data_IF_637140639099
#
_entry.id   IF_637140639099
#
_cell.length_a   1.000
_cell.length_b   1.000
_cell.length_c   1.000
_cell.angle_alpha   90.00
_cell.angle_beta   90.00
_cell.angle_gamma   90.00
#
_symmetry.space_group_name_H-M   'P 1'
#
loop_
_entity.id
_entity.type
_entity.pdbx_description
1 polymer ?
#
# COMPACT_ATOMS: atom_id res chain seq x y z
N UNK A 1 -14.98 24.49 0.78
CA UNK A 1 -15.36 24.00 0.18
C UNK A 1 -15.41 22.73 0.30
N UNK A 2 -16.71 21.69 0.84
CA UNK A 2 -17.07 20.33 0.91
C UNK A 2 -17.22 20.08 -0.30
N UNK A 3 -16.51 18.37 -1.12
CA UNK A 3 -17.04 17.88 -1.70
C UNK A 3 -18.59 17.18 -1.85
N UNK A 4 -19.04 16.70 -2.16
CA UNK A 4 -20.51 16.40 -1.71
C UNK A 4 -20.41 14.77 -1.48
N UNK A 5 -20.79 14.31 -0.61
CA UNK A 5 -20.14 12.94 0.14
C UNK A 5 -18.51 13.08 1.14
N UNK A 6 -18.06 13.81 1.21
CA UNK A 6 -16.96 13.67 2.06
C UNK A 6 -17.23 14.53 3.40
N UNK A 7 -17.04 14.34 4.46
CA UNK A 7 -17.29 14.67 6.01
C UNK A 7 -16.37 15.71 6.19
N UNK A 8 -15.25 15.62 5.26
CA UNK A 8 -14.05 16.50 5.55
C UNK A 8 -13.62 17.49 4.55
N UNK A 9 -13.37 18.79 4.26
CA UNK A 9 -12.75 19.41 2.82
C UNK A 9 -11.12 19.04 2.85
N UNK A 10 -11.28 18.44 1.29
CA UNK A 10 -9.79 18.09 0.85
C UNK A 10 -8.42 19.46 1.03
N UNK A 11 -9.47 20.81 0.77
CA UNK A 11 -8.71 21.73 0.69
C UNK A 11 -9.47 22.88 0.99
N UNK A 12 -8.91 23.90 1.89
CA UNK A 12 -10.06 24.80 2.41
C UNK A 12 -8.52 26.49 1.70
N UNK A 13 -9.61 27.14 0.97
CA UNK A 13 -8.69 28.21 0.06
C UNK A 13 -8.92 29.72 1.01
N UNK A 14 -7.95 30.44 0.56
CA UNK A 14 -7.48 31.32 1.03
C UNK A 14 -8.85 32.46 1.24
N UNK A 15 -9.02 33.14 2.67
CA UNK A 15 -10.28 33.98 2.61
C UNK A 15 -9.77 35.23 2.68
N UNK A 16 -9.72 36.10 1.42
CA UNK A 16 -8.86 37.42 1.07
C UNK A 16 -9.97 38.79 1.58
N UNK A 17 -10.21 39.54 2.45
CA UNK A 17 -10.84 40.68 2.65
C UNK A 17 -10.92 41.25 1.33
N UNK A 18 -11.97 41.71 0.99
CA UNK A 18 -12.54 43.18 0.02
C UNK A 18 -12.04 44.38 0.35
N UNK A 19 -11.42 45.16 -0.53
CA UNK A 19 -11.13 46.36 -0.30
C UNK A 19 -12.16 47.41 0.96
N UNK A 20 -13.57 46.51 0.89
CA UNK A 20 -14.47 47.73 1.65
C UNK A 20 -14.51 46.91 3.35
N UNK A 21 -13.47 45.74 3.44
CA UNK A 21 -13.01 44.99 4.80
C UNK A 21 -14.40 44.10 5.28
N UNK A 22 -15.42 44.40 4.74
CA UNK A 22 -16.82 43.69 4.64
C UNK A 22 -17.21 42.50 4.09
N UNK A 23 -17.55 42.61 2.82
CA UNK A 23 -17.13 41.45 1.84
C UNK A 23 -15.78 41.23 1.31
N UNK A 24 -15.71 39.47 1.18
CA UNK A 24 -14.69 39.14 0.64
C UNK A 24 -14.13 39.44 -0.61
N UNK A 25 -12.98 39.49 -1.04
CA UNK A 25 -12.91 39.91 -2.73
C UNK A 25 -13.28 38.87 -3.55
N UNK A 26 -13.98 39.43 -4.49
CA UNK A 26 -14.81 38.04 -5.34
C UNK A 26 -13.29 36.97 -5.85
N UNK A 27 -13.22 35.69 -5.85
CA UNK A 27 -12.82 35.22 -5.94
C UNK A 27 -12.27 34.54 -7.64
N UNK A 28 -11.57 35.35 -8.44
CA UNK A 28 -11.29 35.41 -9.68
C UNK A 28 -11.34 33.72 -10.25
N UNK A 29 -12.14 33.75 -11.39
CA UNK A 29 -12.48 32.51 -12.01
C UNK A 29 -10.99 31.59 -11.84
N UNK A 30 -9.87 32.33 -12.24
CA UNK A 30 -8.52 31.23 -12.73
C UNK A 30 -7.96 31.17 -11.32
N UNK A 31 -7.91 31.51 -10.34
CA UNK A 31 -8.21 31.81 -8.83
C UNK A 31 -9.18 30.04 -8.35
N UNK A 32 -10.05 30.28 -8.84
CA UNK A 32 -10.98 29.52 -8.63
C UNK A 32 -10.37 27.84 -9.02
N UNK A 33 -10.12 28.29 -10.30
CA UNK A 33 -9.91 27.01 -10.94
C UNK A 33 -8.64 26.43 -10.47
N UNK A 34 -7.72 26.74 -9.74
CA UNK A 34 -6.60 26.57 -9.48
C UNK A 34 -6.57 25.82 -8.15
N UNK A 35 -7.71 26.49 -7.00
CA UNK A 35 -7.81 25.45 -6.20
C UNK A 35 -8.90 24.37 -6.34
N UNK A 36 -9.60 24.27 -7.40
CA UNK A 36 -10.48 23.05 -7.61
C UNK A 36 -9.32 22.05 -7.86
N UNK A 37 -8.15 22.23 -9.15
CA UNK A 37 -6.98 21.52 -9.37
C UNK A 37 -6.59 21.47 -8.48
N UNK A 38 -5.68 21.69 -7.82
CA UNK A 38 -5.02 21.54 -6.34
C UNK A 38 -5.43 20.48 -5.09
N UNK A 39 -7.16 20.94 -5.21
CA UNK A 39 -8.02 19.92 -4.20
C UNK A 39 -7.91 18.17 -4.80
N UNK A 40 -8.25 18.43 -6.56
CA UNK A 40 -8.19 17.36 -7.05
C UNK A 40 -6.98 16.27 -7.14
N UNK A 41 -5.88 16.86 -6.96
CA UNK A 41 -4.86 16.40 -7.00
C UNK A 41 -4.08 16.07 -5.48
N UNK A 42 -5.10 16.74 -4.41
CA UNK A 42 -4.56 16.12 -2.97
C UNK A 42 -5.82 14.86 -2.82
N UNK A 43 -6.55 15.29 -3.29
CA UNK A 43 -7.22 13.29 -3.25
C UNK A 43 -6.79 12.33 -4.16
N UNK A 44 -6.33 12.53 -5.59
CA UNK A 44 -5.17 11.69 -6.07
C UNK A 44 -4.33 11.14 -5.43
N UNK A 45 -3.52 12.09 -4.94
CA UNK A 45 -2.67 11.97 -4.17
C UNK A 45 -2.37 10.95 -2.92
N UNK A 46 -3.51 11.53 -1.98
CA UNK A 46 -3.94 10.51 -0.80
C UNK A 46 -4.43 9.29 -1.34
N UNK A 47 -5.72 9.15 -1.56
CA UNK A 47 -5.49 7.84 -2.80
C UNK A 47 -4.37 6.47 -3.08
N UNK A 48 -3.45 7.40 -3.94
CA UNK A 48 -2.12 6.64 -4.48
C UNK A 48 -1.19 6.53 -3.48
N UNK A 49 -1.46 7.40 -2.19
CA UNK A 49 -0.45 6.96 -1.10
C UNK A 49 -0.99 5.76 0.27
N UNK A 50 -2.22 6.07 0.19
CA UNK A 50 -2.87 4.86 0.82
C UNK A 50 -3.34 3.72 -0.11
N UNK A 51 -2.72 3.25 -1.15
CA UNK A 51 -2.40 2.28 -1.96
C UNK A 51 -1.21 1.98 -2.12
N UNK A 52 -0.29 2.74 -2.40
CA UNK A 52 1.40 2.26 -1.92
C UNK A 52 1.94 1.94 -0.62
N UNK A 53 0.94 2.36 0.22
CA UNK A 53 0.82 1.96 1.82
C UNK A 53 0.54 0.08 2.03
N UNK A 54 -0.94 -0.19 1.28
CA UNK A 54 -1.61 -1.40 1.26
C UNK A 54 -0.80 -2.14 0.28
N UNK A 55 -0.50 -1.94 -0.69
CA UNK A 55 0.35 -2.96 -1.45
C UNK A 55 2.18 -2.29 -1.66
N UNK A 56 2.66 -3.04 -1.36
CA UNK A 56 4.29 -3.16 -1.17
C UNK A 56 4.84 -4.27 -1.98
N UNK A 57 5.84 -4.00 -2.86
CA UNK A 57 6.54 -4.30 -3.67
C UNK A 57 8.27 -4.46 -3.50
N UNK A 58 9.01 -5.79 -3.68
CA UNK A 58 10.05 -5.50 -3.43
C UNK A 58 10.87 -6.68 -4.28
N UNK A 59 12.16 -6.07 -4.76
CA UNK A 59 12.99 -6.95 -6.19
C UNK A 59 13.76 -7.14 -4.69
N UNK A 60 14.52 -8.35 -4.29
CA UNK A 60 14.97 -9.35 -3.87
C UNK A 60 16.00 -10.34 -4.44
N UNK A 61 17.01 -10.26 -4.70
CA UNK A 61 18.14 -11.75 -5.27
C UNK A 61 18.03 -12.52 -4.41
N UNK A 62 17.85 -13.65 -5.43
CA UNK A 62 17.69 -15.19 -4.32
C UNK A 62 18.96 -15.65 -4.37
N UNK A 63 18.74 -16.44 -3.25
CA UNK A 63 20.01 -17.19 -2.50
C UNK A 63 20.94 -17.92 -2.97
N UNK A 64 20.67 -18.20 -4.44
CA UNK A 64 21.23 -19.16 -5.87
C UNK A 64 21.74 -17.54 -6.49
N UNK A 65 21.79 -16.60 -6.19
CA UNK A 65 22.98 -15.36 -6.90
C UNK A 65 22.57 -15.48 -8.35
N UNK A 66 21.78 -15.65 -9.04
CA UNK A 66 21.26 -16.06 -10.23
C UNK A 66 19.88 -15.53 -10.41
N UNK A 67 19.29 -15.22 -9.59
CA UNK A 67 17.87 -15.21 -10.00
C UNK A 67 17.17 -14.25 -8.98
N UNK A 68 16.08 -13.26 -9.45
CA UNK A 68 15.73 -12.43 -8.58
C UNK A 68 14.30 -12.64 -7.95
N UNK A 69 13.92 -12.09 -6.97
CA UNK A 69 12.12 -12.55 -6.78
C UNK A 69 11.72 -11.28 -6.51
N UNK A 70 10.52 -11.09 -6.77
CA UNK A 70 9.44 -10.09 -6.86
C UNK A 70 8.61 -10.37 -5.61
N UNK A 71 9.01 -9.96 -4.34
CA UNK A 71 8.25 -10.17 -3.00
C UNK A 71 7.44 -9.06 -3.27
N UNK A 72 5.60 -9.55 -3.35
CA UNK A 72 4.51 -8.92 -2.93
C UNK A 72 4.31 -9.07 -1.47
N UNK A 73 3.80 -7.53 -0.92
CA UNK A 73 2.82 -7.31 0.09
C UNK A 73 1.96 -6.83 0.20
N UNK A 74 0.42 -7.73 0.02
CA UNK A 74 -0.72 -6.75 0.39
C UNK A 74 -1.38 -6.95 1.50
N UNK A 75 -1.87 -5.65 2.04
CA UNK A 75 -2.51 -5.32 3.36
C UNK A 75 -3.89 -5.22 3.24
N UNK A 76 -4.61 -6.10 3.52
CA UNK A 76 -5.96 -6.22 3.54
C UNK A 76 -6.68 -5.45 4.15
N UNK A 77 -7.46 -4.02 4.54
CA UNK A 77 -7.80 -3.57 5.69
C UNK A 77 -9.05 -4.34 6.34
N UNK A 78 -9.38 -4.96 6.50
CA UNK A 78 -10.74 -5.48 7.51
C UNK A 78 -11.26 -5.04 8.17
N UNK A 79 -12.30 -5.06 8.66
CA UNK A 79 -12.66 -4.29 10.03
C UNK A 79 -12.84 -5.15 11.30
N UNK A 80 -12.89 -6.24 10.80
CA UNK A 80 -12.98 -7.50 11.70
C UNK A 80 -11.35 -8.05 12.23
N UNK A 81 -10.55 -8.35 10.85
CA UNK A 81 -9.35 -9.08 11.38
C UNK A 81 -8.40 -8.59 10.14
N UNK A 82 -8.19 -7.46 10.26
CA UNK A 82 -6.73 -7.22 9.15
C UNK A 82 -5.50 -7.92 9.12
N UNK A 83 -4.95 -8.18 7.69
CA UNK A 83 -4.05 -9.49 7.59
C UNK A 83 -3.04 -9.14 6.31
N UNK A 84 -2.33 -9.13 6.26
CA UNK A 84 -1.51 -9.12 4.89
C UNK A 84 -1.01 -10.56 4.46
N UNK A 85 -0.70 -10.47 3.03
CA UNK A 85 -0.36 -11.18 2.19
C UNK A 85 0.65 -11.33 1.63
N UNK A 86 1.88 -11.88 2.17
CA UNK A 86 3.06 -12.35 1.28
C UNK A 86 3.26 -13.21 0.01
N UNK A 87 3.17 -12.47 -1.02
CA UNK A 87 3.57 -13.67 -1.91
C UNK A 87 5.21 -13.56 -2.53
N UNK A 88 5.85 -14.04 -2.97
CA UNK A 88 6.81 -14.30 -3.76
C UNK A 88 6.87 -15.04 -5.10
N UNK A 89 7.16 -14.23 -6.02
CA UNK A 89 7.33 -14.36 -7.46
C UNK A 89 8.22 -14.66 -8.15
N UNK A 90 8.84 -15.57 -8.67
CA UNK A 90 9.82 -15.57 -9.86
C UNK A 90 9.83 -14.73 -10.66
N UNK A 91 11.00 -14.26 -11.28
CA UNK A 91 11.11 -13.65 -12.38
C UNK A 91 10.41 -13.92 -13.79
N UNK A 92 9.54 -15.21 -13.61
CA UNK A 92 8.55 -15.62 -14.95
C UNK A 92 6.84 -15.51 -14.39
N UNK A 93 7.16 -14.47 -13.37
CA UNK A 93 5.49 -14.07 -12.55
C UNK A 93 5.29 -15.55 -11.97
N UNK A 94 5.40 -16.24 -11.50
CA UNK A 94 5.30 -18.06 -10.94
C UNK A 94 5.32 -17.29 -9.50
N UNK A 95 4.10 -18.05 -8.72
CA UNK A 95 4.33 -18.09 -7.72
C UNK A 95 4.99 -19.21 -6.84
N UNK A 96 6.20 -18.62 -6.29
CA UNK A 96 6.80 -19.84 -5.17
C UNK A 96 6.27 -20.03 -3.96
N UNK A 97 5.51 -19.18 -3.40
CA UNK A 97 5.11 -18.77 -2.08
C UNK A 97 4.49 -17.81 -1.71
N UNK A 98 3.44 -18.35 -0.75
CA UNK A 98 2.22 -17.19 -0.33
C UNK A 98 2.54 -17.81 1.23
N UNK A 99 2.36 -16.50 1.84
CA UNK A 99 2.38 -16.50 3.61
C UNK A 99 1.20 -15.75 4.05
N UNK A 100 0.36 -15.94 4.57
CA UNK A 100 0.13 -14.95 6.04
C UNK A 100 0.53 -14.29 6.86
N UNK A 101 0.19 -13.02 7.51
CA UNK A 101 1.02 -12.27 7.66
C UNK A 101 0.28 -11.13 8.84
N UNK A 102 0.69 -10.58 9.87
CA UNK A 102 0.46 -9.15 10.85
C UNK A 102 0.16 -8.32 9.81
N UNK A 103 -0.67 -7.61 9.79
CA UNK A 103 -0.95 -6.16 8.72
C UNK A 103 0.26 -5.11 8.76
N UNK A 104 0.96 -5.02 10.26
CA UNK A 104 2.24 -4.30 11.03
C UNK A 104 3.46 -4.98 10.07
N UNK A 105 3.52 -5.94 9.53
CA UNK A 105 5.10 -6.41 8.77
C UNK A 105 5.19 -5.38 8.17
N UNK A 106 6.74 -5.29 8.16
CA UNK A 106 7.61 -4.35 7.35
C UNK A 106 8.63 -5.16 6.18
N UNK A 107 8.06 -5.13 5.38
CA UNK A 107 8.94 -5.72 4.01
C UNK A 107 10.64 -4.89 4.28
N UNK A 108 11.42 -5.85 4.43
CA UNK A 108 12.95 -5.08 4.70
C UNK A 108 13.64 -6.31 3.62
N UNK A 109 14.71 -6.00 2.74
CA UNK A 109 15.74 -7.19 2.37
C UNK A 109 16.37 -7.82 3.66
N UNK A 110 16.47 -7.29 4.73
CA UNK A 110 17.03 -8.38 5.74
C UNK A 110 16.03 -9.22 6.39
N UNK A 111 14.61 -8.93 6.05
CA UNK A 111 13.58 -9.83 6.52
C UNK A 111 13.55 -10.98 5.68
N UNK A 112 14.11 -11.24 4.19
CA UNK A 112 14.36 -12.39 3.34
C UNK A 112 15.15 -13.49 3.64
N UNK A 113 15.70 -13.05 5.39
CA UNK A 113 16.31 -14.20 5.57
C UNK A 113 16.17 -15.16 6.43
N UNK A 114 15.64 -16.26 6.22
CA UNK A 114 15.82 -17.11 7.52
C UNK A 114 14.06 -17.71 7.88
N UNK A 115 13.73 -18.38 6.64
CA UNK A 115 12.44 -19.14 7.03
C UNK A 115 12.31 -20.39 6.45
N UNK A 116 13.49 -21.38 6.78
CA UNK A 116 13.88 -22.58 6.44
C UNK A 116 12.93 -23.42 7.20
N UNK A 117 11.53 -22.88 7.55
CA UNK A 117 10.42 -24.12 7.98
C UNK A 117 10.73 -25.34 6.93
N UNK A 118 11.86 -26.22 7.23
CA UNK A 118 11.45 -27.31 6.32
C UNK A 118 10.02 -28.03 6.83
N UNK A 119 9.15 -27.71 5.72
CA UNK A 119 7.65 -28.40 5.07
C UNK A 119 8.01 -30.05 5.50
N UNK A 120 8.67 -30.86 6.57
CA UNK A 120 8.42 -32.19 6.42
C UNK A 120 7.00 -32.55 6.13
N UNK A 121 7.25 -33.71 5.28
CA UNK A 121 6.36 -34.53 4.64
C UNK A 121 5.56 -35.23 6.19
N UNK A 122 4.24 -35.29 6.29
CA UNK A 122 3.68 -36.50 7.24
C UNK A 122 3.86 -38.19 6.85
N UNK A 123 4.62 -38.61 7.91
CA UNK A 123 4.56 -40.16 7.42
C UNK A 123 4.69 -40.78 6.62
N UNK A 124 6.13 -41.21 6.51
CA UNK A 124 6.39 -42.62 5.76
C UNK A 124 6.99 -43.45 6.68
N UNK A 125 6.51 -44.18 7.98
CA UNK A 125 7.14 -45.04 8.75
C UNK A 125 7.54 -46.65 8.28
N UNK A 126 8.84 -46.27 7.77
CA UNK A 126 9.13 -47.73 7.00
C UNK A 126 9.36 -48.65 8.03
N UNK A 127 8.43 -50.01 7.93
CA UNK A 127 8.05 -50.92 8.66
C UNK A 127 9.46 -51.47 8.38
N UNK A 128 10.22 -51.85 9.69
CA UNK A 128 11.28 -52.37 9.72
C UNK A 128 11.10 -53.83 10.07
N UNK A 129 12.00 -54.40 9.52
CA UNK A 129 11.76 -56.13 9.36
C UNK A 129 11.62 -56.84 10.54
N UNK A 130 11.09 -57.90 10.80
CA UNK A 130 10.95 -58.70 12.04
C UNK A 130 10.72 -59.94 11.63
#
# INVERSE_FOLDING_TARGET
MIKDGEAEPALVGPWTMGRNKKDPKPLDTSAFNTLVKTASEVLCRHEQQRRAQLHKEVRVASADRNDELDITLDIVPDDIEPYALLTALDTFGEQLAQVQGAPSVKLSKASCGLGRKRISPPGLEAGQAG
#
